data_IF_452299609150
#
_entry.id   IF_452299609150
#
_cell.length_a   1.000
_cell.length_b   1.000
_cell.length_c   1.000
_cell.angle_alpha   90.00
_cell.angle_beta   90.00
_cell.angle_gamma   90.00
#
_symmetry.space_group_name_H-M   'P 1'
#
loop_
_entity.id
_entity.type
_entity.pdbx_description
1 polymer ?
#
# COMPACT_ATOMS: atom_id res chain seq x y z
N UNK A 1 38.10 58.96 21.45
CA UNK A 1 36.88 59.64 20.25
C UNK A 1 36.95 58.37 19.39
N UNK A 2 36.08 57.50 19.73
CA UNK A 2 35.69 56.10 19.25
C UNK A 2 34.34 56.43 18.07
N UNK A 3 34.52 56.06 16.68
CA UNK A 3 33.85 56.55 16.39
C UNK A 3 31.99 55.09 15.86
N UNK A 4 31.52 55.66 16.33
CA UNK A 4 29.68 55.08 16.65
C UNK A 4 29.40 54.30 15.17
N UNK A 5 30.36 53.96 13.87
CA UNK A 5 29.84 53.86 12.58
C UNK A 5 30.86 52.16 12.63
N UNK A 6 31.76 51.91 13.45
CA UNK A 6 32.36 50.84 13.47
C UNK A 6 31.38 49.22 13.82
N UNK A 7 30.68 49.51 14.78
CA UNK A 7 29.65 48.29 15.03
C UNK A 7 28.64 48.47 14.05
N UNK A 8 28.51 48.91 12.98
CA UNK A 8 27.67 48.42 12.08
C UNK A 8 27.43 47.24 10.69
N UNK A 9 28.70 46.24 10.81
CA UNK A 9 28.95 45.04 10.40
C UNK A 9 28.68 43.96 10.98
N UNK A 10 28.56 43.99 12.51
CA UNK A 10 28.33 42.69 13.54
C UNK A 10 27.23 42.11 13.88
N UNK A 11 26.28 42.84 13.06
CA UNK A 11 24.75 42.27 13.16
C UNK A 11 24.46 41.07 11.41
N UNK A 12 25.16 41.48 10.92
CA UNK A 12 25.05 40.95 9.14
C UNK A 12 24.85 39.18 9.23
N UNK A 13 25.90 38.87 10.00
CA UNK A 13 26.14 37.59 9.71
C UNK A 13 25.65 36.46 11.15
N UNK A 14 24.26 36.76 11.00
CA UNK A 14 23.77 35.15 11.37
C UNK A 14 24.30 34.26 10.42
N UNK A 15 24.10 32.81 11.25
CA UNK A 15 24.81 32.02 10.67
C UNK A 15 23.86 30.78 9.85
N UNK A 16 23.52 32.01 8.75
CA UNK A 16 22.74 31.36 7.76
C UNK A 16 22.72 29.52 7.51
N UNK A 17 24.36 29.41 7.52
CA UNK A 17 24.45 28.53 7.33
C UNK A 17 24.02 27.24 8.21
N UNK A 18 24.27 27.54 9.66
CA UNK A 18 23.75 26.61 10.35
C UNK A 18 22.32 26.05 10.42
N UNK A 19 21.61 27.38 9.92
CA UNK A 19 19.83 27.36 9.70
C UNK A 19 19.77 26.03 8.65
N UNK A 20 20.39 26.59 7.31
CA UNK A 20 20.19 25.79 6.26
C UNK A 20 21.04 24.10 6.50
N UNK A 21 21.59 24.00 7.58
CA UNK A 21 22.50 22.71 7.55
C UNK A 21 21.46 21.88 8.68
N UNK A 22 20.81 22.64 9.47
CA UNK A 22 19.79 22.18 10.48
C UNK A 22 18.59 21.64 9.55
N UNK A 23 18.00 22.30 8.71
CA UNK A 23 16.75 22.35 8.17
C UNK A 23 17.51 21.10 7.14
N UNK A 24 18.62 21.36 6.74
CA UNK A 24 18.64 20.05 5.84
C UNK A 24 18.73 18.76 6.22
N UNK A 25 19.36 18.44 7.51
CA UNK A 25 19.26 17.38 8.37
C UNK A 25 17.85 17.26 8.49
N UNK A 26 17.00 17.82 8.91
CA UNK A 26 15.60 17.50 9.25
C UNK A 26 14.85 17.29 8.46
N UNK A 27 15.34 17.55 7.07
CA UNK A 27 14.24 17.25 5.91
C UNK A 27 14.91 15.71 4.92
N UNK A 28 15.96 15.77 5.85
CA UNK A 28 16.63 14.00 5.35
C UNK A 28 16.19 13.10 6.74
N UNK A 29 16.08 13.18 7.48
CA UNK A 29 15.67 12.65 9.12
C UNK A 29 14.25 11.84 8.61
N UNK A 30 13.57 13.38 7.96
CA UNK A 30 12.21 13.09 7.94
C UNK A 30 11.85 12.15 6.55
N UNK A 31 12.80 12.43 5.82
CA UNK A 31 12.21 11.46 4.39
C UNK A 31 12.74 10.08 4.48
N UNK A 32 14.01 9.82 5.70
CA UNK A 32 14.12 8.42 5.99
C UNK A 32 13.37 7.91 7.09
N UNK A 33 12.67 8.71 7.84
CA UNK A 33 11.79 7.54 8.57
C UNK A 33 10.38 7.70 8.05
N UNK A 34 9.74 8.50 7.33
CA UNK A 34 9.00 8.10 6.15
C UNK A 34 8.99 6.74 5.35
N UNK A 35 10.66 6.96 4.94
CA UNK A 35 10.59 5.56 3.92
C UNK A 35 10.63 4.77 4.67
N UNK A 36 11.76 4.63 5.92
CA UNK A 36 11.39 3.45 7.03
C UNK A 36 9.59 2.65 7.00
N UNK A 37 8.97 3.70 7.36
CA UNK A 37 7.58 3.63 8.03
C UNK A 37 7.09 2.87 6.53
N UNK A 38 7.12 3.67 5.57
CA UNK A 38 6.70 2.76 4.32
C UNK A 38 6.80 1.42 4.05
N UNK A 39 8.49 1.01 4.23
CA UNK A 39 8.84 -0.16 4.13
C UNK A 39 8.62 -1.22 5.16
N UNK A 40 8.14 -0.99 6.58
CA UNK A 40 7.98 -1.69 7.40
C UNK A 40 6.00 -2.01 7.22
N UNK A 41 5.62 -0.96 6.33
CA UNK A 41 4.21 -1.36 6.42
C UNK A 41 4.07 -2.55 5.28
N UNK A 42 5.00 -1.83 4.11
CA UNK A 42 4.86 -2.97 3.16
C UNK A 42 5.25 -4.28 3.56
N UNK A 43 6.14 -4.65 4.47
CA UNK A 43 6.75 -5.67 4.92
C UNK A 43 5.51 -6.44 5.77
N UNK A 44 5.03 -6.05 6.85
CA UNK A 44 3.76 -5.94 7.46
C UNK A 44 2.76 -6.35 6.63
N UNK A 45 2.11 -5.79 5.45
CA UNK A 45 0.99 -6.38 4.25
C UNK A 45 0.97 -7.52 3.93
N UNK A 46 2.61 -7.60 3.26
CA UNK A 46 2.64 -8.74 2.26
C UNK A 46 3.23 -10.00 3.06
N UNK A 47 3.65 -9.49 4.45
CA UNK A 47 3.47 -10.78 5.72
C UNK A 47 2.26 -11.99 5.13
N UNK A 48 2.56 -13.01 4.76
CA UNK A 48 1.18 -14.15 4.75
C UNK A 48 0.57 -13.71 3.83
N UNK A 49 0.66 -12.46 3.00
CA UNK A 49 0.00 -12.70 1.68
C UNK A 49 -0.43 -13.40 1.23
N UNK A 50 -1.60 -13.77 0.38
CA UNK A 50 -2.31 -14.36 -0.13
C UNK A 50 -2.88 -14.09 -1.89
N UNK A 51 -2.78 -15.02 -2.37
CA UNK A 51 -3.69 -14.91 -3.57
C UNK A 51 -5.29 -15.36 -3.95
N UNK A 52 -6.33 -14.97 -3.92
CA UNK A 52 -7.14 -15.92 -4.08
C UNK A 52 -7.50 -15.49 -5.47
N UNK A 53 -7.52 -16.73 -5.92
CA UNK A 53 -8.44 -16.97 -7.80
C UNK A 53 -9.88 -17.19 -7.57
N UNK A 54 -10.53 -16.44 -8.53
CA UNK A 54 -11.56 -16.95 -8.86
C UNK A 54 -11.80 -17.72 -9.64
N UNK A 55 -12.58 -18.49 -9.68
CA UNK A 55 -13.20 -19.30 -10.94
C UNK A 55 -14.67 -18.60 -10.77
N UNK A 56 -14.89 -18.06 -12.56
CA UNK A 56 -16.28 -17.44 -12.61
C UNK A 56 -17.07 -18.74 -12.60
N UNK A 57 -18.38 -18.02 -11.96
CA UNK A 57 -19.36 -19.36 -12.16
C UNK A 57 -19.85 -18.74 -13.94
N UNK A 58 -20.77 -19.88 -14.45
CA UNK A 58 -21.28 -19.84 -15.77
C UNK A 58 -22.11 -18.47 -16.13
N UNK A 59 -22.60 -18.35 -15.05
CA UNK A 59 -23.34 -16.84 -15.24
C UNK A 59 -22.61 -15.79 -14.35
N UNK A 60 -21.95 -14.58 -14.03
CA UNK A 60 -21.92 -13.45 -13.56
C UNK A 60 -22.71 -12.37 -13.77
N UNK A 61 -23.31 -11.85 -12.91
CA UNK A 61 -24.46 -10.73 -13.32
C UNK A 61 -23.58 -9.53 -12.57
N UNK A 62 -23.78 -8.32 -12.95
CA UNK A 62 -23.20 -6.84 -12.51
C UNK A 62 -24.30 -6.64 -10.79
N UNK A 63 -25.11 -7.34 -10.73
CA UNK A 63 -25.82 -7.07 -9.42
C UNK A 63 -25.09 -8.37 -8.51
N UNK A 64 -24.79 -8.80 -8.85
CA UNK A 64 -23.49 -9.90 -7.89
C UNK A 64 -22.16 -9.30 -7.61
N UNK A 65 -21.88 -8.49 -8.73
CA UNK A 65 -20.50 -7.87 -8.88
C UNK A 65 -20.77 -6.82 -7.92
N UNK A 66 -21.83 -5.86 -7.72
CA UNK A 66 -22.35 -5.13 -6.87
C UNK A 66 -21.89 -5.73 -5.25
N UNK A 67 -22.37 -6.77 -5.25
CA UNK A 67 -22.83 -7.67 -3.67
C UNK A 67 -21.44 -7.99 -3.71
N UNK A 68 -20.71 -8.63 -4.32
CA UNK A 68 -19.47 -8.42 -3.92
C UNK A 68 -18.12 -7.64 -3.48
N UNK A 69 -18.34 -6.17 -4.40
CA UNK A 69 -17.47 -4.93 -3.33
C UNK A 69 -18.34 -4.81 -2.59
N UNK A 70 -19.54 -5.00 -2.24
CA UNK A 70 -19.93 -4.05 -0.72
C UNK A 70 -19.76 -5.04 0.02
N UNK A 71 -19.09 -6.76 -0.19
CA UNK A 71 -18.99 -7.25 1.12
C UNK A 71 -17.59 -7.15 1.09
N UNK A 72 -16.55 -6.92 0.46
CA UNK A 72 -15.34 -6.83 0.30
C UNK A 72 -14.68 -5.54 0.84
N UNK A 73 -15.63 -4.31 0.02
CA UNK A 73 -15.16 -2.86 0.81
C UNK A 73 -15.69 -3.00 2.81
N UNK A 74 -16.48 -3.68 2.95
CA UNK A 74 -16.93 -3.91 4.62
C UNK A 74 -16.04 -4.35 5.19
N UNK A 75 -14.89 -5.46 4.84
CA UNK A 75 -14.24 -6.19 5.08
C UNK A 75 -12.93 -5.06 5.73
N UNK A 76 -12.38 -3.83 4.85
CA UNK A 76 -11.74 -3.17 5.27
C UNK A 76 -11.99 -1.71 5.93
N UNK A 77 -12.90 -2.43 7.14
CA UNK A 77 -12.70 -1.63 8.15
C UNK A 77 -12.62 -2.03 9.61
N UNK A 78 -11.53 -1.52 10.20
CA UNK A 78 -11.73 -0.56 11.33
C UNK A 78 -10.93 0.83 10.67
N UNK A 79 -12.00 2.08 10.67
CA UNK A 79 -11.31 3.06 10.51
C UNK A 79 -9.71 4.00 11.17
N UNK A 80 -10.00 2.88 12.50
CA UNK A 80 -8.65 3.66 13.38
C UNK A 80 -7.12 3.36 12.87
N UNK A 81 -7.41 2.49 11.91
CA UNK A 81 -5.81 1.73 11.63
C UNK A 81 -5.33 1.84 10.48
N UNK A 82 -6.46 2.96 9.45
CA UNK A 82 -6.77 3.57 8.45
C UNK A 82 -4.96 4.02 8.05
N UNK A 83 -4.77 4.89 9.42
CA UNK A 83 -3.22 5.69 9.18
C UNK A 83 -2.13 4.55 9.53
N UNK A 84 -1.93 4.06 10.23
CA UNK A 84 -1.21 2.80 10.40
C UNK A 84 -1.13 1.77 9.11
N UNK A 85 -1.65 1.03 8.95
CA UNK A 85 -1.36 -0.69 8.19
C UNK A 85 -3.28 -0.61 8.05
N UNK A 86 -3.99 0.55 7.08
CA UNK A 86 -5.03 -0.10 6.15
C UNK A 86 -4.68 -1.32 4.85
N UNK A 87 -5.21 -2.21 5.56
CA UNK A 87 -5.45 -3.16 4.25
C UNK A 87 -5.89 -2.72 2.81
N UNK A 88 -5.02 -3.05 1.66
CA UNK A 88 -5.84 -3.18 0.42
C UNK A 88 -5.83 -4.32 -0.13
N UNK A 89 -6.60 -4.24 -1.03
CA UNK A 89 -6.74 -5.44 -1.65
C UNK A 89 -6.16 -5.34 -3.03
N UNK A 90 -6.07 -6.04 -3.93
CA UNK A 90 -5.66 -5.57 -5.07
C UNK A 90 -6.17 -6.37 -5.84
N UNK A 91 -7.37 -6.03 -7.15
CA UNK A 91 -7.85 -7.16 -7.96
C UNK A 91 -6.87 -7.50 -9.11
N UNK A 92 -6.81 -8.64 -10.14
CA UNK A 92 -5.71 -8.55 -10.56
C UNK A 92 -6.09 -9.38 -11.98
N UNK A 93 -6.08 -9.07 -13.24
CA UNK A 93 -6.51 -9.66 -14.06
C UNK A 93 -5.29 -10.06 -14.79
N UNK A 94 -4.64 -11.75 -14.86
CA UNK A 94 -3.91 -12.54 -15.06
C UNK A 94 -3.92 -12.92 -16.63
N UNK A 95 -3.36 -12.41 -17.79
CA UNK A 95 -3.48 -13.17 -19.22
C UNK A 95 -2.64 -14.16 -19.47
N UNK A 96 -3.18 -15.06 -19.70
CA UNK A 96 -1.89 -16.40 -20.51
C UNK A 96 -2.11 -17.26 -21.72
N UNK A 97 -1.57 -17.88 -21.62
CA UNK A 97 -1.97 -18.71 -23.30
C UNK A 97 -3.09 -19.33 -23.32
N UNK A 98 -3.71 -19.75 -21.82
CA UNK A 98 -4.99 -20.85 -21.53
C UNK A 98 -5.61 -19.70 -21.13
N UNK A 99 -5.73 -18.00 -21.33
CA UNK A 99 -7.40 -17.23 -20.92
C UNK A 99 -7.15 -15.95 -20.06
N UNK A 100 -7.87 -15.97 -19.73
CA UNK A 100 -7.91 -15.07 -18.61
C UNK A 100 -8.26 -15.50 -17.36
N UNK A 101 -7.87 -15.11 -15.80
CA UNK A 101 -8.10 -15.54 -14.99
C UNK A 101 -8.33 -14.23 -13.62
N UNK A 102 -9.03 -14.14 -12.91
CA UNK A 102 -9.48 -12.92 -12.05
C UNK A 102 -9.13 -13.93 -10.69
N UNK A 103 -8.11 -12.89 -10.05
CA UNK A 103 -7.49 -12.78 -8.63
C UNK A 103 -7.38 -11.75 -7.79
N UNK A 104 -7.45 -11.83 -6.28
CA UNK A 104 -7.49 -11.06 -5.61
C UNK A 104 -6.10 -11.11 -4.90
N UNK A 105 -5.66 -10.37 -4.78
CA UNK A 105 -4.19 -10.32 -3.53
C UNK A 105 -4.60 -10.09 -2.48
N UNK A 106 -4.41 -10.64 -1.35
CA UNK A 106 -5.16 -10.59 -0.10
C UNK A 106 -3.71 -10.46 1.24
N UNK A 107 -4.00 -9.32 1.95
CA UNK A 107 -2.78 -9.65 2.59
C UNK A 107 -2.90 -10.26 4.08
N UNK A 108 -1.61 -10.38 4.71
CA UNK A 108 -1.97 -11.49 5.61
C UNK A 108 -2.86 -10.97 6.85
N UNK A 109 -3.34 -9.83 7.46
CA UNK A 109 -4.13 -8.97 8.19
C UNK A 109 -5.44 -9.80 7.98
N UNK A 110 -5.94 -9.78 6.79
CA UNK A 110 -7.25 -10.18 6.40
C UNK A 110 -7.32 -11.62 7.01
N UNK A 111 -8.52 -12.18 7.65
CA UNK A 111 -8.39 -13.74 8.14
C UNK A 111 -8.45 -14.52 7.06
N UNK A 112 -8.50 -15.51 7.03
CA UNK A 112 -8.26 -16.72 6.36
C UNK A 112 -9.81 -17.23 5.40
N UNK A 113 -10.15 -16.88 4.75
CA UNK A 113 -12.08 -17.61 4.42
C UNK A 113 -12.55 -16.24 3.93
N UNK A 114 -11.91 -15.21 4.56
CA UNK A 114 -12.98 -14.71 4.33
C UNK A 114 -13.65 -13.50 2.86
N UNK A 115 -12.46 -13.43 2.25
CA UNK A 115 -12.91 -13.45 0.76
C UNK A 115 -13.65 -14.62 0.24
N UNK A 116 -13.09 -15.64 0.26
CA UNK A 116 -13.63 -16.71 -0.28
C UNK A 116 -15.16 -17.32 0.00
N UNK A 117 -15.27 -16.86 1.04
CA UNK A 117 -17.53 -16.34 2.01
C UNK A 117 -17.82 -15.74 0.94
N UNK A 118 -16.63 -14.24 0.72
CA UNK A 118 -17.80 -12.99 0.01
C UNK A 118 -17.84 -13.34 -1.27
N UNK A 119 -16.56 -13.72 -1.91
CA UNK A 119 -16.77 -14.23 -2.84
C UNK A 119 -18.15 -15.93 -3.11
N UNK A 120 -18.11 -17.21 -2.62
CA UNK A 120 -19.44 -17.86 -2.78
C UNK A 120 -20.95 -17.05 -2.13
N UNK A 121 -21.04 -15.97 -1.37
CA UNK A 121 -21.82 -14.91 -1.52
C UNK A 121 -22.62 -14.05 -2.35
N UNK A 122 -21.83 -13.93 -3.02
CA UNK A 122 -21.88 -13.20 -4.32
C UNK A 122 -22.32 -13.66 -5.73
N UNK A 123 -21.78 -14.74 -5.18
CA UNK A 123 -21.87 -15.84 -6.50
C UNK A 123 -21.96 -17.29 -6.39
N UNK A 124 -23.35 -17.66 -5.72
CA UNK A 124 -23.13 -19.11 -5.63
C UNK A 124 -22.73 -19.97 -6.49
N UNK A 125 -21.65 -21.00 -6.28
CA UNK A 125 -21.46 -22.03 -7.21
C UNK A 125 -19.89 -21.48 -8.12
N UNK A 126 -19.58 -20.24 -7.76
CA UNK A 126 -18.49 -19.40 -7.88
C UNK A 126 -17.10 -20.48 -6.87
N UNK A 127 -16.33 -20.96 -7.40
CA UNK A 127 -15.22 -21.98 -6.78
C UNK A 127 -13.81 -20.93 -6.85
N UNK A 128 -12.58 -20.97 -5.30
CA UNK A 128 -12.20 -20.49 -5.17
C UNK A 128 -10.79 -21.21 -4.77
N UNK A 129 -9.72 -20.28 -5.51
CA UNK A 129 -8.08 -21.49 -5.25
C UNK A 129 -7.33 -20.43 -4.52
N UNK A 130 -6.58 -20.91 -3.19
CA UNK A 130 -6.41 -19.90 -2.40
C UNK A 130 -4.81 -20.02 -2.87
N UNK A 131 -3.86 -19.45 -2.83
CA UNK A 131 -2.17 -19.77 -3.13
C UNK A 131 -1.82 -18.93 -2.24
N UNK A 132 -0.02 -19.00 -1.77
CA UNK A 132 0.39 -18.15 -0.86
C UNK A 132 0.91 -16.82 -2.05
N UNK A 133 0.94 -15.52 -1.89
CA UNK A 133 1.40 -14.68 -2.56
C UNK A 133 2.98 -15.14 -2.83
N UNK A 134 3.04 -15.19 -3.93
CA UNK A 134 4.69 -14.80 -4.08
C UNK A 134 4.44 -13.50 -4.69
N UNK A 135 5.58 -12.50 -4.79
CA UNK A 135 6.23 -11.43 -5.14
C UNK A 135 5.72 -10.68 -6.70
N UNK A 136 4.36 -10.70 -6.82
CA UNK A 136 3.92 -10.34 -8.30
C UNK A 136 4.65 -9.00 -8.97
N UNK A 137 5.89 -9.03 -8.62
CA UNK A 137 6.13 -7.64 -9.71
C UNK A 137 7.89 -8.76 -9.65
N UNK A 138 8.20 -9.48 -10.48
CA UNK A 138 9.75 -9.64 -11.17
C UNK A 138 10.88 -8.31 -10.61
N UNK A 139 11.49 -8.37 -9.64
CA UNK A 139 12.58 -7.58 -9.38
C UNK A 139 12.83 -6.29 -10.73
N UNK A 140 12.16 -4.99 -10.26
CA UNK A 140 12.16 -3.90 -11.44
C UNK A 140 13.11 -4.00 -12.16
N UNK A 141 13.20 -4.57 -13.33
CA UNK A 141 14.12 -4.45 -13.95
C UNK A 141 14.37 -2.95 -14.67
N UNK A 142 15.60 -1.86 -14.32
CA UNK A 142 15.73 -1.00 -14.39
C UNK A 142 16.66 -0.64 -15.90
N UNK A 143 15.58 -0.17 -16.60
CA UNK A 143 15.36 0.42 -17.94
C UNK A 143 16.98 0.86 -17.96
N UNK A 144 17.86 0.38 -18.73
CA UNK A 144 19.31 0.82 -19.52
C UNK A 144 18.67 1.61 -20.53
#
# INVERSE_FOLDING_TARGET
MVRLVDLLPVLGTLPLTGTAAAVAAGALAWAAAVSAARLLRHALLARHARIVQILPPPRAALAEAEAFWTHVLGLLKPRWNRALLQPHLAFEYTATADGITIQLWVPGTVPPGTIERAVAAAWPGATTRTRPATALLPPRRRRR
#
